data_IF_805268651497
#
_entry.id   IF_805268651497
#
_cell.length_a   1.000
_cell.length_b   1.000
_cell.length_c   1.000
_cell.angle_alpha   90.00
_cell.angle_beta   90.00
_cell.angle_gamma   90.00
#
_symmetry.space_group_name_H-M   'P 1'
#
loop_
_entity.id
_entity.type
_entity.pdbx_description
1 polymer ?
#
# COMPACT_ATOMS: atom_id res chain seq x y z
N UNK A 1 -0.48 5.56 -19.39
CA UNK A 1 -0.93 4.44 -18.41
C UNK A 1 0.21 5.26 -17.38
N UNK A 2 -0.83 4.95 -16.38
CA UNK A 2 -0.30 5.72 -14.95
C UNK A 2 0.62 4.49 -13.93
N UNK A 3 1.88 4.93 -14.00
CA UNK A 3 2.86 4.45 -13.18
C UNK A 3 3.25 3.80 -11.51
N UNK A 4 3.84 2.76 -11.11
CA UNK A 4 3.64 2.97 -9.53
C UNK A 4 4.47 4.86 -8.85
N UNK A 5 5.09 4.93 -9.79
CA UNK A 5 5.61 6.30 -9.04
C UNK A 5 4.40 7.46 -9.09
N UNK A 6 3.29 7.20 -10.43
CA UNK A 6 2.63 8.23 -10.60
C UNK A 6 1.14 8.03 -9.29
N UNK A 7 1.28 6.65 -8.78
CA UNK A 7 0.52 6.44 -7.38
C UNK A 7 1.07 6.77 -6.05
N UNK A 8 2.59 6.75 -6.34
CA UNK A 8 3.19 7.25 -4.94
C UNK A 8 3.31 9.32 -4.63
N UNK A 9 2.90 9.19 -5.86
CA UNK A 9 2.93 10.78 -5.98
C UNK A 9 1.21 11.58 -5.62
N UNK A 10 0.87 10.64 -6.51
CA UNK A 10 -0.73 10.86 -5.92
C UNK A 10 -1.18 11.00 -4.79
N UNK A 11 -0.19 9.59 -3.74
CA UNK A 11 -0.54 9.43 -2.59
C UNK A 11 -0.28 10.23 -1.32
N UNK A 12 1.35 10.86 -2.07
CA UNK A 12 1.91 12.11 -0.80
C UNK A 12 0.79 13.25 -0.96
N UNK A 13 0.29 13.19 -2.08
CA UNK A 13 -0.82 14.85 -2.08
C UNK A 13 -2.27 14.40 -1.45
N UNK A 14 -2.48 13.37 -1.11
CA UNK A 14 -3.32 12.70 -1.05
C UNK A 14 -3.83 13.17 0.78
N UNK A 15 -5.26 13.42 1.14
CA UNK A 15 -5.92 14.06 2.45
C UNK A 15 -5.70 12.81 3.37
N UNK A 16 -4.80 13.06 4.32
CA UNK A 16 -5.21 12.15 5.74
C UNK A 16 -5.44 12.55 7.00
N UNK A 17 -5.74 11.39 8.01
CA UNK A 17 -6.18 12.66 8.64
C UNK A 17 -5.15 12.27 10.19
N UNK A 18 -4.74 13.40 11.08
CA UNK A 18 -3.24 13.01 12.04
C UNK A 18 -4.22 13.61 12.92
N UNK A 19 -3.86 13.21 14.38
CA UNK A 19 -4.07 13.81 15.62
C UNK A 19 -2.77 14.57 16.26
N UNK A 20 -3.54 15.87 16.41
CA UNK A 20 -2.52 16.65 17.06
C UNK A 20 -1.74 15.95 18.27
N UNK A 21 -0.95 16.31 18.67
CA UNK A 21 -0.18 15.81 20.04
C UNK A 21 0.81 17.09 21.00
N UNK A 22 0.68 17.95 20.33
CA UNK A 22 1.33 19.81 20.34
C UNK A 22 0.75 20.36 20.01
N UNK A 23 0.85 21.39 20.54
CA UNK A 23 0.65 22.97 19.84
C UNK A 23 1.53 23.31 18.68
N UNK A 24 0.92 23.40 17.69
CA UNK A 24 2.21 23.61 16.14
C UNK A 24 2.28 25.51 16.57
N UNK A 25 4.09 25.91 16.57
CA UNK A 25 4.55 27.26 16.87
C UNK A 25 3.46 28.29 15.31
N UNK A 26 3.34 29.22 15.67
CA UNK A 26 2.94 30.09 14.88
C UNK A 26 3.55 31.00 13.83
N UNK A 27 4.76 30.36 13.79
CA UNK A 27 5.33 30.88 12.66
C UNK A 27 5.90 30.46 11.24
N UNK A 28 4.64 29.95 10.85
CA UNK A 28 4.25 29.40 9.47
C UNK A 28 3.01 29.54 9.06
N UNK A 29 2.57 30.66 8.32
CA UNK A 29 1.49 31.20 7.48
C UNK A 29 0.62 30.23 6.34
N UNK A 30 1.22 29.30 6.37
CA UNK A 30 0.82 28.61 5.29
C UNK A 30 0.44 26.88 6.20
N UNK A 31 0.50 27.51 7.63
CA UNK A 31 -0.15 26.08 8.29
C UNK A 31 -0.85 26.69 9.41
N UNK A 32 -1.58 27.89 8.80
CA UNK A 32 -2.65 28.67 10.09
C UNK A 32 -4.31 28.20 10.08
N UNK A 33 -4.12 27.06 9.49
CA UNK A 33 -5.56 26.12 9.37
C UNK A 33 -5.42 25.06 10.35
N UNK A 34 -3.97 24.24 10.34
CA UNK A 34 -3.33 23.98 11.40
C UNK A 34 -3.30 24.03 13.09
N UNK A 35 -3.02 25.30 13.24
CA UNK A 35 -2.63 26.36 14.15
C UNK A 35 -3.38 26.76 14.66
N UNK A 36 -4.60 26.58 14.24
CA UNK A 36 -6.00 26.79 15.46
C UNK A 36 -6.35 25.44 15.81
N UNK A 37 -5.90 24.30 15.37
CA UNK A 37 -6.50 23.01 16.14
C UNK A 37 -5.91 23.07 17.89
N UNK A 38 -6.59 22.40 18.41
CA UNK A 38 -6.03 22.33 19.89
C UNK A 38 -5.36 20.59 19.53
N UNK A 39 -4.30 20.23 20.62
CA UNK A 39 -3.86 18.80 21.01
C UNK A 39 -5.40 18.72 21.50
N UNK A 40 -5.03 16.71 20.69
CA UNK A 40 -6.08 16.14 20.60
C UNK A 40 -7.21 16.08 19.72
N UNK A 41 -6.94 17.09 19.31
CA UNK A 41 -7.78 17.07 17.61
C UNK A 41 -7.81 16.19 16.27
N UNK A 42 -8.39 15.91 16.12
CA UNK A 42 -8.14 15.14 14.43
C UNK A 42 -7.72 16.37 13.54
N UNK A 43 -6.97 16.82 12.60
CA UNK A 43 -6.48 17.58 11.07
C UNK A 43 -6.44 16.64 9.72
N UNK A 44 -7.39 16.99 9.09
CA UNK A 44 -6.90 16.63 7.60
C UNK A 44 -5.81 17.24 6.91
N UNK A 45 -4.86 16.86 6.66
CA UNK A 45 -3.63 17.16 5.69
C UNK A 45 -3.53 16.96 4.89
N UNK A 46 -2.16 17.06 3.21
CA UNK A 46 -1.85 16.25 2.79
C UNK A 46 -0.88 15.18 3.23
N UNK A 47 -0.51 14.06 2.68
CA UNK A 47 0.16 12.83 3.81
C UNK A 47 1.43 13.40 3.77
N UNK A 48 2.28 14.58 2.94
CA UNK A 48 3.56 14.74 2.96
C UNK A 48 3.94 15.67 4.20
N UNK A 49 2.21 16.43 4.22
CA UNK A 49 2.55 17.96 5.42
C UNK A 49 2.45 16.59 6.98
N UNK A 50 1.89 15.86 6.66
CA UNK A 50 1.92 14.55 8.00
C UNK A 50 2.51 13.88 8.76
N UNK A 51 3.59 13.50 7.64
CA UNK A 51 4.79 12.70 7.83
C UNK A 51 5.36 14.05 8.59
N UNK A 52 5.62 15.25 8.19
CA UNK A 52 6.91 15.87 8.49
C UNK A 52 6.53 16.24 10.28
N UNK A 53 5.01 16.28 10.12
CA UNK A 53 4.37 16.84 11.80
C UNK A 53 4.66 15.88 12.49
N UNK A 54 4.74 14.76 11.76
CA UNK A 54 4.85 13.45 12.74
C UNK A 54 6.33 13.19 13.28
N UNK A 55 7.17 13.51 12.24
CA UNK A 55 8.69 13.60 12.26
C UNK A 55 9.24 14.39 13.35
N UNK A 56 8.45 15.61 13.12
CA UNK A 56 8.30 17.05 14.66
C UNK A 56 7.87 16.78 15.52
N UNK A 57 7.50 15.47 15.96
CA UNK A 57 6.62 14.93 16.81
C UNK A 57 5.38 16.21 17.34
N UNK A 58 5.01 16.49 16.18
CA UNK A 58 3.65 17.90 16.88
C UNK A 58 2.41 16.63 16.81
N UNK A 59 2.43 15.50 15.66
CA UNK A 59 1.24 14.30 15.09
C UNK A 59 1.82 13.40 15.69
N UNK A 60 0.64 12.50 15.07
CA UNK A 60 0.62 10.90 15.46
C UNK A 60 -0.57 10.48 13.96
N UNK A 61 -0.33 9.41 13.39
CA UNK A 61 -1.19 9.06 12.50
C UNK A 61 -2.38 8.25 13.26
N UNK A 62 -3.31 7.97 13.14
CA UNK A 62 -4.11 6.95 13.72
C UNK A 62 -3.54 5.44 13.49
N UNK A 63 -4.16 4.40 14.36
CA UNK A 63 -3.62 3.58 14.30
C UNK A 63 -4.07 2.54 13.40
N UNK A 64 -5.31 2.87 12.96
CA UNK A 64 -5.69 2.18 11.81
C UNK A 64 -5.24 2.40 10.38
N UNK A 65 -4.41 3.42 10.28
CA UNK A 65 -3.75 4.20 9.03
C UNK A 65 -2.68 3.78 8.65
N UNK A 66 -1.75 3.08 9.94
CA UNK A 66 -0.66 2.48 10.26
C UNK A 66 -0.19 1.47 9.82
N UNK A 67 0.91 0.85 8.85
CA UNK A 67 1.31 -0.43 8.75
C UNK A 67 2.34 -0.53 10.24
N UNK A 68 1.95 -2.17 9.94
CA UNK A 68 3.21 -2.24 11.96
C UNK A 68 3.26 -4.09 11.40
N UNK A 69 3.66 -4.72 11.86
CA UNK A 69 4.17 -5.85 12.23
C UNK A 69 2.99 -7.23 12.21
N UNK A 70 2.10 -6.53 13.54
CA UNK A 70 1.23 -7.47 13.64
C UNK A 70 -0.32 -7.29 12.35
N UNK A 71 -0.16 -6.06 11.48
CA UNK A 71 -0.79 -5.61 10.52
C UNK A 71 -0.86 -6.70 9.51
N UNK A 72 0.84 -6.16 8.76
CA UNK A 72 1.23 -7.44 8.04
C UNK A 72 0.95 -9.03 8.24
N UNK A 73 1.30 -9.53 9.04
CA UNK A 73 1.00 -11.18 9.82
C UNK A 73 -0.48 -11.03 9.67
N UNK A 74 -0.98 -10.17 10.16
CA UNK A 74 -2.77 -10.85 9.71
C UNK A 74 -3.23 -10.70 8.25
N UNK A 75 -2.61 -10.12 7.47
CA UNK A 75 -2.46 -9.27 6.01
C UNK A 75 -1.47 -11.30 5.18
N UNK A 76 -0.59 -11.88 5.58
CA UNK A 76 -0.14 -12.57 5.24
C UNK A 76 -1.09 -14.22 5.89
N UNK A 77 -1.17 -14.20 6.84
CA UNK A 77 -2.12 -15.00 7.49
C UNK A 77 -3.45 -15.65 6.42
N UNK A 78 -4.34 -14.50 5.95
CA UNK A 78 -5.38 -14.47 4.68
C UNK A 78 -5.06 -14.61 3.84
N UNK A 79 -3.56 -14.16 2.99
CA UNK A 79 -2.87 -14.54 1.75
C UNK A 79 -2.87 -15.98 1.86
N UNK A 80 -2.07 -16.64 2.95
CA UNK A 80 -1.86 -18.09 2.68
C UNK A 80 -2.91 -18.96 2.97
N UNK A 81 -3.68 -18.64 3.26
CA UNK A 81 -4.53 -20.04 3.35
C UNK A 81 -5.26 -20.20 2.02
N UNK A 82 -4.91 -21.99 2.11
CA UNK A 82 -4.83 -22.91 0.61
C UNK A 82 -5.73 -22.39 0.03
N UNK A 83 -7.00 -22.41 0.76
CA UNK A 83 -8.36 -23.14 0.72
C UNK A 83 -9.03 -21.63 -0.81
N UNK A 84 -8.58 -20.84 -0.66
CA UNK A 84 -9.02 -19.21 -1.09
C UNK A 84 -8.33 -18.97 -1.84
N UNK A 85 -9.22 -19.26 -3.37
CA UNK A 85 -8.50 -18.54 -4.89
C UNK A 85 -9.15 -17.13 -4.52
N UNK A 86 -9.87 -16.60 -2.83
CA UNK A 86 -10.02 -15.52 -2.99
C UNK A 86 -8.82 -14.26 -3.20
N UNK A 87 -8.94 -13.54 -3.68
CA UNK A 87 -8.21 -11.55 -2.69
C UNK A 87 -8.86 -10.93 -2.00
N UNK A 88 -8.44 -11.14 -0.99
CA UNK A 88 -8.91 -10.63 0.10
C UNK A 88 -8.43 -9.02 -0.11
N UNK A 89 -9.48 -8.30 0.01
CA UNK A 89 -8.96 -6.46 -0.22
C UNK A 89 -8.06 -5.84 0.83
N UNK A 90 -7.15 -5.61 0.44
CA UNK A 90 -5.92 -4.67 1.14
C UNK A 90 -6.76 -3.27 1.49
N UNK A 91 -6.03 -2.92 2.12
CA UNK A 91 -6.04 -1.33 2.67
C UNK A 91 -5.98 -0.49 1.47
N UNK A 92 -6.76 0.76 1.88
CA UNK A 92 -6.27 1.63 0.56
C UNK A 92 -4.68 1.88 0.65
N UNK A 93 -4.04 2.34 -0.19
CA UNK A 93 -2.40 2.71 -0.29
C UNK A 93 -1.83 2.06 0.32
N UNK A 94 -2.08 0.45 0.01
CA UNK A 94 -1.32 -0.53 0.88
C UNK A 94 0.33 -0.75 0.75
N UNK A 95 0.19 -0.76 -0.29
CA UNK A 95 1.66 -0.76 -1.39
C UNK A 95 2.49 0.56 -0.76
N UNK A 96 1.76 1.51 -1.03
CA UNK A 96 2.46 3.03 -0.62
C UNK A 96 2.56 2.93 0.75
N UNK A 97 2.13 2.84 2.17
CA UNK A 97 1.98 2.47 3.32
C UNK A 97 3.26 1.40 3.46
N UNK A 98 3.25 0.53 2.55
CA UNK A 98 4.41 -0.34 2.85
C UNK A 98 5.53 0.24 2.54
N UNK A 99 5.93 0.55 1.41
CA UNK A 99 6.79 1.32 1.15
C UNK A 99 7.24 2.01 1.81
N UNK A 100 6.32 3.04 2.73
CA UNK A 100 6.74 3.60 3.82
C UNK A 100 7.64 2.95 5.21
N UNK A 101 6.73 1.96 5.85
CA UNK A 101 6.78 1.70 6.52
C UNK A 101 8.07 0.84 6.68
N UNK A 102 8.82 0.20 5.71
CA UNK A 102 10.07 -0.70 5.66
C UNK A 102 11.20 0.48 4.94
N UNK A 103 11.26 1.28 5.00
CA UNK A 103 12.20 2.46 4.70
C UNK A 103 12.27 3.56 5.83
N UNK A 104 11.23 3.25 6.90
CA UNK A 104 11.40 4.00 7.82
C UNK A 104 12.02 2.98 9.11
N UNK A 105 11.54 1.81 9.12
CA UNK A 105 12.47 0.46 9.85
C UNK A 105 13.83 0.79 9.40
N UNK A 106 14.39 0.44 8.13
CA UNK A 106 15.61 0.49 7.25
C UNK A 106 16.49 2.14 7.96
N UNK A 107 15.70 2.94 7.96
CA UNK A 107 16.61 3.92 8.58
C UNK A 107 16.77 4.09 10.08
N UNK A 108 15.57 3.35 10.99
CA UNK A 108 16.06 3.09 12.43
C UNK A 108 16.96 2.35 12.94
N UNK A 109 17.07 1.02 11.42
CA UNK A 109 17.73 -0.38 12.01
C UNK A 109 19.63 0.01 11.87
N UNK A 110 19.61 1.07 11.38
CA UNK A 110 21.35 1.36 11.11
C UNK A 110 22.00 1.74 12.48
N UNK A 111 20.77 1.81 13.85
CA UNK A 111 21.37 2.25 15.11
C UNK A 111 20.67 0.96 15.62
N UNK A 112 19.59 0.30 15.45
CA UNK A 112 19.21 -0.88 16.82
C UNK A 112 18.88 -1.79 16.03
N UNK A 113 19.51 -2.77 17.02
CA UNK A 113 19.81 -4.19 16.45
C UNK A 113 18.32 -5.20 16.46
N UNK A 114 17.61 -4.53 17.45
CA UNK A 114 16.34 -4.54 17.72
C UNK A 114 15.26 -4.23 16.55
N UNK A 115 15.53 -3.11 16.04
CA UNK A 115 14.57 -2.86 15.04
C UNK A 115 15.42 -3.39 13.43
N UNK A 116 16.65 -4.02 14.04
CA UNK A 116 17.36 -4.46 12.26
C UNK A 116 16.63 -6.26 12.26
N UNK A 117 16.20 -6.47 13.36
CA UNK A 117 15.31 -7.81 13.46
C UNK A 117 14.22 -7.79 13.09
N UNK A 118 13.41 -6.64 13.31
CA UNK A 118 12.22 -6.43 13.22
C UNK A 118 11.86 -6.11 11.85
N UNK A 119 12.48 -5.30 11.19
CA UNK A 119 13.04 -5.12 9.60
C UNK A 119 13.02 -6.55 8.86
N UNK A 120 13.63 -7.58 9.17
CA UNK A 120 13.92 -8.79 8.41
C UNK A 120 13.26 -9.68 8.55
N UNK A 121 12.60 -9.48 9.81
CA UNK A 121 11.17 -10.03 9.84
C UNK A 121 10.18 -9.60 9.18
N UNK A 122 9.95 -8.02 9.18
CA UNK A 122 8.65 -7.44 8.32
C UNK A 122 9.23 -7.56 6.97
N UNK A 123 10.25 -7.62 6.10
CA UNK A 123 11.03 -7.86 4.73
C UNK A 123 10.45 -9.31 4.27
N UNK A 124 10.56 -10.23 5.11
CA UNK A 124 10.11 -11.58 4.70
C UNK A 124 8.79 -11.94 4.60
N UNK A 125 7.52 -11.22 5.70
CA UNK A 125 6.31 -11.12 5.71
C UNK A 125 6.39 -10.44 3.65
N UNK A 126 6.48 -9.41 3.77
CA UNK A 126 6.13 -8.71 2.65
C UNK A 126 6.40 -9.15 1.24
N UNK A 127 7.69 -10.10 1.29
CA UNK A 127 8.07 -10.92 0.39
C UNK A 127 6.87 -12.21 -0.08
N UNK A 128 6.60 -13.09 0.99
CA UNK A 128 5.39 -14.01 0.85
C UNK A 128 4.11 -13.40 0.75
N UNK A 129 3.58 -12.34 0.92
CA UNK A 129 2.46 -11.21 0.39
C UNK A 129 2.57 -11.23 -0.58
N UNK A 130 3.29 -10.41 -1.05
CA UNK A 130 3.80 -10.15 -2.41
C UNK A 130 3.62 -11.12 -3.17
N UNK A 131 4.75 -12.04 -3.32
CA UNK A 131 4.91 -13.59 -4.02
C UNK A 131 3.30 -14.60 -3.87
N UNK A 132 2.35 -14.22 -2.86
CA UNK A 132 1.06 -14.85 -2.80
C UNK A 132 -0.03 -14.02 -3.91
N UNK A 133 -0.25 -12.49 -3.77
CA UNK A 133 -0.60 -11.69 -4.27
C UNK A 133 -0.03 -11.83 -6.30
N UNK A 134 0.75 -12.16 -6.83
CA UNK A 134 1.25 -12.35 -7.78
C UNK A 134 1.10 -13.55 -8.45
N UNK A 135 0.94 -14.96 -7.82
CA UNK A 135 0.39 -16.44 -8.30
C UNK A 135 -0.99 -15.79 -8.65
N UNK A 136 -1.92 -14.96 -7.31
CA UNK A 136 -3.25 -14.98 -7.47
C UNK A 136 -3.69 -14.10 -8.73
N UNK A 137 -3.33 -13.10 -9.20
CA UNK A 137 -3.17 -12.02 -10.10
C UNK A 137 -2.90 -12.77 -11.67
N UNK A 138 -1.82 -13.59 -11.49
CA UNK A 138 -1.37 -14.19 -12.68
C UNK A 138 -2.45 -15.34 -13.36
N UNK A 139 -2.79 -15.65 -12.05
CA UNK A 139 -3.90 -17.04 -12.45
C UNK A 139 -5.86 -16.18 -13.06
N UNK A 140 -5.47 -14.94 -12.37
CA UNK A 140 -6.82 -14.36 -12.85
C UNK A 140 -6.93 -13.59 -14.14
N UNK A 141 -5.46 -13.34 -14.79
CA UNK A 141 -5.29 -12.57 -15.93
C UNK A 141 -5.09 -14.02 -16.93
N UNK A 142 -4.56 -14.88 -16.76
CA UNK A 142 -5.14 -16.27 -17.14
C UNK A 142 -6.20 -16.61 -18.03
N UNK A 143 -7.20 -16.40 -16.74
CA UNK A 143 -8.64 -17.41 -16.84
C UNK A 143 -9.17 -16.12 -17.70
N UNK A 144 -9.83 -17.40 -18.97
CA UNK A 144 -10.88 -16.79 -20.20
C UNK A 144 -12.09 -15.93 -19.17
N UNK A 145 -12.53 -15.87 -18.43
CA UNK A 145 -13.59 -15.09 -17.85
C UNK A 145 -13.59 -14.34 -16.63
N UNK A 146 -12.42 -13.85 -16.28
CA UNK A 146 -12.36 -12.93 -15.04
C UNK A 146 -13.34 -12.41 -14.63
N UNK A 147 -13.52 -12.61 -13.40
CA UNK A 147 -14.67 -12.20 -12.02
C UNK A 147 -14.33 -10.77 -11.93
N UNK A 148 -15.11 -9.79 -12.48
CA UNK A 148 -15.47 -8.37 -12.08
C UNK A 148 -14.74 -8.00 -10.59
N UNK A 149 -15.72 -8.90 -9.91
CA UNK A 149 -15.77 -8.43 -8.49
C UNK A 149 -14.20 -8.94 -8.13
N UNK A 150 -13.27 -9.90 -8.40
CA UNK A 150 -11.94 -10.09 -7.97
C UNK A 150 -11.16 -8.77 -8.83
N UNK A 151 -11.74 -8.57 -9.83
CA UNK A 151 -11.17 -6.85 -10.28
C UNK A 151 -10.78 -5.71 -9.43
N UNK A 152 -12.01 -5.54 -8.99
CA UNK A 152 -12.65 -4.32 -8.03
C UNK A 152 -11.57 -4.54 -7.07
N UNK A 153 -11.27 -5.86 -6.15
CA UNK A 153 -10.51 -5.66 -5.14
C UNK A 153 -9.20 -5.57 -4.82
N UNK A 154 -8.48 -5.45 -6.31
CA UNK A 154 -7.06 -5.46 -6.62
C UNK A 154 -6.94 -4.06 -6.33
N UNK A 155 -5.43 -3.21 -5.59
CA UNK A 155 -5.04 -2.05 -5.49
C UNK A 155 -4.66 -1.59 -6.68
N UNK A 156 -4.71 -0.27 -6.77
CA UNK A 156 -4.03 0.81 -8.56
C UNK A 156 -2.69 -0.18 -8.82
N UNK A 157 -1.59 -0.58 -8.41
CA UNK A 157 -0.63 -1.01 -8.72
C UNK A 157 -0.93 -2.41 -9.39
N UNK A 158 -1.52 -3.28 -8.38
CA UNK A 158 -2.29 -4.72 -8.81
C UNK A 158 -2.96 -4.92 -9.60
N UNK A 159 -3.95 -3.18 -10.01
CA UNK A 159 -4.77 -3.19 -11.51
C UNK A 159 -3.57 -3.27 -12.74
N UNK A 160 -2.76 -2.12 -12.43
CA UNK A 160 -1.65 -2.34 -13.87
C UNK A 160 -1.16 -3.70 -13.79
N UNK A 161 -0.69 -3.69 -12.61
CA UNK A 161 0.26 -5.72 -13.40
C UNK A 161 -0.95 -6.88 -14.02
N UNK A 162 -1.99 -6.52 -13.56
CA UNK A 162 -2.87 -7.39 -13.95
C UNK A 162 -3.49 -7.23 -15.57
N UNK A 163 -3.39 -5.82 -15.99
CA UNK A 163 -3.92 -5.18 -17.31
C UNK A 163 -2.38 -5.59 -18.23
N UNK A 164 -1.55 -5.71 -17.78
CA UNK A 164 -0.30 -6.17 -18.39
C UNK A 164 -0.06 -7.09 -19.16
N UNK A 165 -0.60 -8.14 -17.55
CA UNK A 165 -0.53 -9.79 -17.87
C UNK A 165 -1.54 -10.41 -19.00
N UNK A 166 -2.91 -9.60 -18.52
CA UNK A 166 -4.10 -10.14 -19.47
C UNK A 166 -3.93 -9.85 -20.60
N UNK A 167 -3.41 -8.64 -21.08
CA UNK A 167 -2.94 -8.11 -22.60
C UNK A 167 -2.01 -9.12 -22.99
N UNK A 168 -1.03 -9.38 -22.47
CA UNK A 168 0.27 -10.21 -22.73
C UNK A 168 -0.70 -12.11 -22.92
N UNK A 169 -1.16 -11.94 -22.19
CA UNK A 169 -1.63 -13.70 -22.19
C UNK A 169 -2.50 -13.65 -23.18
N UNK A 170 -3.17 -12.50 -23.41
CA UNK A 170 -4.31 -13.03 -24.62
C UNK A 170 -3.75 -12.75 -26.00
N UNK A 171 -2.92 -11.76 -26.23
CA UNK A 171 -1.67 -11.22 -27.21
C UNK A 171 -1.54 -12.54 -27.54
N UNK A 172 -0.62 -13.54 -26.51
CA UNK A 172 0.34 -14.38 -27.04
C UNK A 172 -0.40 -15.69 -27.50
N UNK A 173 -1.84 -15.93 -26.69
CA UNK A 173 -2.33 -17.25 -27.34
C UNK A 173 -2.85 -16.88 -28.15
N UNK A 174 -3.50 -15.73 -28.97
CA UNK A 174 -3.58 -15.68 -30.71
C UNK A 174 -2.92 -15.87 -31.49
N UNK A 175 -1.49 -15.80 -30.71
CA UNK A 175 -0.56 -15.95 -31.85
C UNK A 175 -0.30 -17.47 -31.41
N UNK A 176 -0.68 -17.88 -31.02
CA UNK A 176 -0.18 -19.83 -30.89
C UNK A 176 -1.49 -20.43 -31.77
N UNK A 177 -2.47 -19.67 -31.13
CA UNK A 177 -3.99 -20.72 -31.81
C UNK A 177 -4.30 -20.18 -33.39
N UNK A 178 -3.63 -19.06 -33.73
CA UNK A 178 -4.57 -18.61 -34.76
C UNK A 178 -6.05 -17.64 -34.72
N UNK A 179 -6.08 -17.13 -36.21
CA UNK A 179 -7.39 -16.05 -35.39
C UNK A 179 -8.39 -17.34 -35.80
N UNK A 180 -8.54 -18.80 -35.84
CA UNK A 180 -9.72 -19.34 -36.01
C UNK A 180 -10.28 -19.76 -34.56
N UNK A 181 -9.71 -19.75 -33.39
CA UNK A 181 -9.96 -20.52 -32.20
C UNK A 181 -10.12 -19.38 -31.15
N UNK A 182 -11.04 -18.51 -31.59
CA UNK A 182 -11.33 -17.02 -30.26
C UNK A 182 -12.94 -17.96 -29.62
N UNK A 183 -12.52 -18.78 -28.60
CA UNK A 183 -13.36 -18.79 -27.83
C UNK A 183 -13.82 -17.41 -26.72
#
# INVERSE_FOLDING_TARGET
MMSVEDIDFDFENSQTRIILTREIPETSPKLSRILSSKMGQEVEVPYWTARELVQLGYARFREEDVLNYNTLSKVHWRETIPASRQLPALQPNFYCLLRRHVTELKELSKQDQVKLRELERTESLVRDIVNCRIRKIVSLAASPTPSEELIQVLTYEERILYSILNKTIVDWKAKLLGSELKA
#
